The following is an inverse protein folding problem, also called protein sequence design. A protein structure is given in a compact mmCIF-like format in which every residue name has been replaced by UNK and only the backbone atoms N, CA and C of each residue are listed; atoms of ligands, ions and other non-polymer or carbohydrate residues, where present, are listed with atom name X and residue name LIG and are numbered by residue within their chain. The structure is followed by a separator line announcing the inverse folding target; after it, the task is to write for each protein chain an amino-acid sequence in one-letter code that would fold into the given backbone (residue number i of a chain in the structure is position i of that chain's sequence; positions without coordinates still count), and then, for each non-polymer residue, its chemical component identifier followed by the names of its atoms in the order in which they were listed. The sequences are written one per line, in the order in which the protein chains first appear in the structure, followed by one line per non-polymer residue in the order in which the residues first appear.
data_IF_412485837662
#
_entry.id   IF_412485837662
#
_cell.length_a   1.000
_cell.length_b   1.000
_cell.length_c   1.000
_cell.angle_alpha   90.00
_cell.angle_beta   90.00
_cell.angle_gamma   90.00
#
_symmetry.space_group_name_H-M   'P 1'
#
loop_
_entity.id
_entity.type
_entity.pdbx_description
1 polymer ?
#
# COMPACT_ATOMS: atom_id res chain seq x y z
N UNK A 1 -7.72 -2.11 -18.94
CA UNK A 1 -7.40 -3.76 -18.01
C UNK A 1 -7.71 -2.72 -16.77
N UNK A 2 -8.34 -3.07 -15.58
CA UNK A 2 -8.39 -2.29 -14.17
C UNK A 2 -7.35 -3.26 -13.52
N UNK A 3 -6.62 -1.71 -12.30
CA UNK A 3 -5.21 -1.79 -12.26
C UNK A 3 -6.03 -3.11 -10.34
N UNK A 4 -5.26 -3.97 -10.05
CA UNK A 4 -5.26 -4.02 -8.99
C UNK A 4 -5.30 -3.18 -7.86
N UNK A 5 -6.18 -3.15 -6.79
CA UNK A 5 -6.08 -2.13 -5.73
C UNK A 5 -5.25 -2.60 -4.92
N UNK A 6 -5.01 -2.22 -3.99
CA UNK A 6 -3.97 -2.16 -3.14
C UNK A 6 -3.81 -0.93 -1.92
N UNK A 7 -4.27 -1.58 -0.43
CA UNK A 7 -4.27 -1.33 0.72
C UNK A 7 -2.96 -1.64 1.66
N UNK A 8 -1.55 -0.86 2.05
CA UNK A 8 -1.26 -1.18 2.45
C UNK A 8 -0.88 -1.43 4.37
N UNK A 9 -0.96 -2.30 4.80
CA UNK A 9 -0.82 -2.03 6.42
C UNK A 9 -0.03 -2.56 7.34
N UNK A 10 0.80 -1.40 7.75
CA UNK A 10 2.18 -2.10 8.62
C UNK A 10 2.37 -0.72 9.96
N UNK A 11 2.86 -0.89 10.83
CA UNK A 11 2.95 -0.44 12.02
C UNK A 11 3.83 0.26 12.05
N UNK A 12 5.51 0.19 11.12
CA UNK A 12 6.52 0.85 10.87
C UNK A 12 6.36 1.58 9.61
N UNK A 13 6.44 2.78 9.59
CA UNK A 13 6.47 4.10 8.70
C UNK A 13 7.65 4.01 7.44
N UNK A 14 8.61 3.48 7.93
CA UNK A 14 9.79 3.31 6.81
C UNK A 14 9.43 1.89 5.87
N UNK A 15 8.61 1.01 6.16
CA UNK A 15 9.07 -0.41 5.59
C UNK A 15 7.82 -0.11 4.87
N UNK A 16 6.45 0.73 5.41
CA UNK A 16 5.33 1.16 4.71
C UNK A 16 5.48 2.27 3.01
N UNK A 17 6.40 2.95 3.57
CA UNK A 17 6.83 4.00 2.34
C UNK A 17 7.83 2.86 1.59
N UNK A 18 8.76 1.74 1.56
CA UNK A 18 9.65 1.22 0.82
C UNK A 18 8.44 0.60 0.05
N UNK A 19 7.64 -0.27 0.69
CA UNK A 19 6.85 -1.49 0.34
C UNK A 19 5.77 -0.61 -0.88
N UNK A 20 5.19 0.85 -0.32
CA UNK A 20 4.39 1.51 -1.34
C UNK A 20 5.23 1.95 -2.70
N UNK A 21 6.53 2.46 -2.29
CA UNK A 21 7.55 2.90 -3.91
C UNK A 21 8.06 1.48 -4.38
N UNK A 22 7.65 0.31 -4.08
CA UNK A 22 8.61 -1.04 -5.14
C UNK A 22 6.91 -0.97 -5.51
N UNK A 23 5.66 -1.05 -4.89
CA UNK A 23 4.45 -1.36 -5.97
C UNK A 23 4.23 -0.54 -6.52
N UNK A 24 4.76 0.60 -6.83
CA UNK A 24 4.13 1.93 -7.30
C UNK A 24 4.86 1.37 -8.62
N UNK A 25 6.05 1.02 -9.38
CA UNK A 25 6.78 0.71 -10.00
C UNK A 25 5.95 -0.34 -10.58
N UNK A 26 4.98 -1.33 -10.45
CA UNK A 26 4.49 -1.90 -11.46
C UNK A 26 3.35 -1.36 -12.08
N UNK A 27 3.07 -1.40 -13.11
CA UNK A 27 1.81 -0.60 -13.96
C UNK A 27 0.61 -1.16 -13.58
N UNK A 28 -0.07 -2.45 -13.07
CA UNK A 28 -0.59 -3.06 -13.02
C UNK A 28 -1.21 -2.99 -11.50
N UNK A 29 -0.62 -2.09 -10.62
CA UNK A 29 -0.81 -2.10 -9.15
C UNK A 29 -1.08 -0.67 -8.87
N UNK A 30 -1.86 -0.07 -8.02
CA UNK A 30 -2.72 0.80 -7.52
C UNK A 30 -3.10 0.90 -5.77
N UNK A 31 -1.95 1.61 -5.30
CA UNK A 31 -1.77 1.78 -3.90
C UNK A 31 -3.07 3.10 -3.74
N UNK A 32 -4.24 2.31 -2.83
CA UNK A 32 -5.10 3.60 -2.59
C UNK A 32 -4.88 3.76 -1.46
N UNK A 33 -4.70 3.53 -0.52
CA UNK A 33 -4.41 3.37 0.79
C UNK A 33 -3.45 3.21 1.78
N UNK A 34 -3.04 3.56 2.96
CA UNK A 34 -2.10 3.31 3.69
C UNK A 34 -2.73 3.10 5.38
N UNK A 35 -2.28 1.87 5.95
CA UNK A 35 -2.98 1.62 7.59
C UNK A 35 -1.68 1.60 8.21
N UNK A 36 -1.58 2.61 9.69
CA UNK A 36 -0.86 2.23 10.58
C UNK A 36 -1.16 1.69 11.39
N UNK A 37 -2.18 0.95 11.77
CA UNK A 37 -2.86 -0.07 12.73
C UNK A 37 -4.06 -1.18 11.89
N UNK A 38 -4.56 -1.41 12.56
CA UNK A 38 -6.18 -2.58 12.59
C UNK A 38 -7.40 -1.26 12.43
N UNK A 39 -7.18 -0.36 12.76
CA UNK A 39 -8.52 0.29 13.02
C UNK A 39 -8.46 1.37 11.76
N UNK A 40 -7.33 1.98 11.23
CA UNK A 40 -6.86 2.31 9.83
C UNK A 40 -6.86 0.99 8.59
N UNK A 41 -7.03 0.08 9.22
CA UNK A 41 -6.82 -0.93 8.07
C UNK A 41 -8.46 -1.82 7.55
N UNK A 42 -9.48 -1.29 8.33
CA UNK A 42 -10.80 -1.85 8.20
C UNK A 42 -12.17 -1.01 6.92
#
# INVERSE_FOLDING_TARGET
MDKIRILIADDHAIVREGTRRFLEQEDDLDVIAEAADGEEAV
#
